data_IF_563959630888
#
_entry.id   IF_563959630888
#
_cell.length_a   1.000
_cell.length_b   1.000
_cell.length_c   1.000
_cell.angle_alpha   90.00
_cell.angle_beta   90.00
_cell.angle_gamma   90.00
#
_symmetry.space_group_name_H-M   'P 1'
#
loop_
_entity.id
_entity.type
_entity.pdbx_description
1 polymer ?
#
# COMPACT_ATOMS: atom_id res chain seq x y z
N UNK A 1 -18.57 -3.96 12.31
CA UNK A 1 -16.83 -3.88 11.15
C UNK A 1 -16.86 -4.97 11.08
N UNK A 2 -16.91 -6.63 11.55
CA UNK A 2 -16.67 -8.16 10.58
C UNK A 2 -18.17 -8.15 9.38
N UNK A 3 -19.54 -7.56 9.68
CA UNK A 3 -19.99 -7.43 8.73
C UNK A 3 -19.93 -6.63 7.27
N UNK A 4 -19.26 -5.53 7.71
CA UNK A 4 -19.04 -4.76 6.39
C UNK A 4 -17.80 -5.37 5.77
N UNK A 5 -16.74 -6.04 6.57
CA UNK A 5 -15.44 -6.59 5.78
C UNK A 5 -15.74 -7.84 5.10
N UNK A 6 -17.12 -8.65 5.54
CA UNK A 6 -17.76 -9.85 5.02
C UNK A 6 -18.57 -9.13 3.71
N UNK A 7 -18.94 -8.48 3.71
CA UNK A 7 -19.85 -7.50 2.77
C UNK A 7 -18.71 -6.47 1.52
N UNK A 8 -17.55 -6.30 1.90
CA UNK A 8 -16.61 -5.97 1.25
C UNK A 8 -15.95 -6.81 0.31
N UNK A 9 -15.50 -7.76 0.84
CA UNK A 9 -15.20 -8.75 -0.07
C UNK A 9 -15.87 -9.49 -0.82
N UNK A 10 -17.31 -9.89 -0.40
CA UNK A 10 -17.95 -10.72 -1.21
C UNK A 10 -18.23 -9.65 -2.60
N UNK A 11 -17.95 -8.69 -2.19
CA UNK A 11 -18.18 -7.22 -3.36
C UNK A 11 -17.27 -6.83 -4.60
N UNK A 12 -16.26 -7.48 -3.93
CA UNK A 12 -14.84 -7.37 -4.55
C UNK A 12 -13.70 -6.21 -4.16
N UNK A 13 -14.56 -5.18 -3.17
CA UNK A 13 -13.71 -4.30 -3.00
C UNK A 13 -12.56 -4.10 -1.94
N UNK A 14 -11.41 -5.36 -2.53
CA UNK A 14 -10.40 -5.60 -1.64
C UNK A 14 -10.05 -4.09 -1.41
N UNK A 15 -9.92 -3.17 -2.01
CA UNK A 15 -9.28 -1.77 -1.24
C UNK A 15 -9.58 -1.10 -0.42
N UNK A 16 -10.73 -1.39 0.14
CA UNK A 16 -11.35 -1.25 1.26
C UNK A 16 -10.87 -2.28 2.35
N UNK A 17 -10.35 -2.97 2.01
CA UNK A 17 -9.54 -4.35 3.10
C UNK A 17 -8.33 -3.54 2.71
N UNK A 18 -8.31 -3.77 2.17
CA UNK A 18 -6.16 -3.02 1.85
C UNK A 18 -5.92 -1.96 2.91
N UNK A 19 -6.95 -1.00 2.53
CA UNK A 19 -6.77 -0.02 3.30
C UNK A 19 -7.09 0.07 4.70
N UNK A 20 -7.56 -0.80 5.52
CA UNK A 20 -7.94 -0.95 6.78
C UNK A 20 -7.04 -1.87 7.52
N UNK A 21 -6.14 -2.98 6.26
CA UNK A 21 -5.23 -3.71 6.99
C UNK A 21 -4.19 -2.53 8.02
N UNK A 22 -3.89 -2.90 9.42
CA UNK A 22 -2.89 -2.38 9.74
C UNK A 22 -1.08 -2.51 9.27
N UNK A 23 -1.15 -3.71 8.66
CA UNK A 23 0.02 -4.12 8.35
C UNK A 23 0.55 -3.24 6.94
N UNK A 24 -0.71 -3.41 5.78
CA UNK A 24 -0.25 -2.41 4.44
C UNK A 24 -0.28 -0.78 4.62
N UNK A 25 -1.23 -0.65 5.61
CA UNK A 25 -1.08 0.64 6.33
C UNK A 25 0.35 1.26 6.27
N UNK A 26 0.48 0.47 7.54
CA UNK A 26 1.85 0.87 8.15
C UNK A 26 3.00 0.38 6.90
N UNK A 27 3.21 -0.08 5.93
CA UNK A 27 3.67 0.11 4.37
C UNK A 27 3.68 0.90 3.72
N UNK A 28 2.40 1.43 3.78
CA UNK A 28 2.53 3.12 3.18
C UNK A 28 2.86 4.01 3.40
N UNK A 29 2.66 4.04 4.72
CA UNK A 29 3.37 4.92 6.19
C UNK A 29 4.60 4.77 5.78
N UNK A 30 5.26 4.04 6.00
CA UNK A 30 6.63 4.19 6.13
C UNK A 30 7.45 4.35 4.33
N UNK A 31 6.61 3.80 3.41
CA UNK A 31 6.84 4.65 1.93
C UNK A 31 6.76 5.20 1.84
N UNK A 32 5.59 6.23 2.13
CA UNK A 32 5.22 7.60 0.98
C UNK A 32 5.70 8.40 1.89
N UNK A 33 5.87 8.34 3.37
CA UNK A 33 5.90 9.79 4.16
C UNK A 33 7.08 9.44 4.98
N UNK A 34 7.28 8.90 5.65
CA UNK A 34 8.77 8.81 6.53
C UNK A 34 10.56 8.22 5.81
N UNK A 35 10.17 7.32 4.36
CA UNK A 35 11.21 7.11 3.72
C UNK A 35 11.68 9.01 3.12
N UNK A 36 10.73 9.32 2.41
CA UNK A 36 10.93 10.74 1.91
C UNK A 36 11.51 11.73 2.98
N UNK A 37 10.80 11.90 4.17
CA UNK A 37 11.38 12.63 4.96
C UNK A 37 12.98 11.89 5.89
N UNK A 38 13.43 10.46 5.96
CA UNK A 38 14.55 10.43 6.26
C UNK A 38 15.37 10.54 5.03
N UNK A 39 15.24 9.92 3.62
CA UNK A 39 16.29 11.09 2.22
C UNK A 39 16.38 12.41 2.69
N UNK A 40 15.19 13.15 2.95
CA UNK A 40 15.33 14.24 2.83
C UNK A 40 16.26 15.16 4.35
N UNK A 41 16.28 14.16 5.19
CA UNK A 41 17.32 14.43 6.74
C UNK A 41 18.57 13.85 6.17
N UNK A 42 18.91 12.45 5.32
CA UNK A 42 20.49 12.49 4.81
C UNK A 42 20.88 12.98 3.59
N UNK A 43 20.12 14.36 2.91
CA UNK A 43 20.64 15.09 1.85
C UNK A 43 20.84 16.11 2.94
N UNK A 44 20.72 16.50 3.86
CA UNK A 44 20.70 17.65 4.68
C UNK A 44 21.98 17.60 5.61
N UNK A 45 22.13 16.35 6.04
CA UNK A 45 23.30 15.69 6.69
C UNK A 45 24.45 15.52 5.50
N UNK A 46 24.16 15.47 4.16
CA UNK A 46 25.28 15.28 2.87
C UNK A 46 25.66 16.55 2.95
N UNK A 47 24.95 17.90 2.54
CA UNK A 47 25.32 18.84 2.52
C UNK A 47 26.34 19.50 3.36
N UNK A 48 25.81 19.07 4.86
CA UNK A 48 26.78 20.06 5.72
C UNK A 48 27.77 19.24 5.96
N UNK A 49 28.02 17.55 5.66
CA UNK A 49 29.34 17.52 5.86
C UNK A 49 29.92 17.42 4.55
N UNK A 50 29.48 16.90 3.28
CA UNK A 50 30.24 17.76 2.65
C UNK A 50 31.20 19.04 2.59
N UNK A 51 30.58 20.07 3.02
CA UNK A 51 31.19 21.26 3.63
C UNK A 51 31.98 21.36 4.50
N UNK A 52 32.55 20.45 5.16
CA UNK A 52 33.51 19.91 6.16
C UNK A 52 34.28 18.74 5.68
N UNK A 53 34.07 18.82 4.02
CA UNK A 53 35.23 17.68 3.54
C UNK A 53 34.99 16.02 3.97
N UNK A 54 33.66 15.78 4.45
CA UNK A 54 33.58 14.53 4.52
C UNK A 54 32.34 14.17 3.89
N UNK A 55 32.52 13.04 3.49
CA UNK A 55 31.67 12.41 2.50
C UNK A 55 31.08 10.96 2.51
N UNK A 56 31.10 11.03 4.09
CA UNK A 56 30.33 9.35 4.44
C UNK A 56 28.92 9.75 4.42
N UNK A 57 28.28 11.14 3.74
CA UNK A 57 26.34 10.78 3.52
C UNK A 57 26.51 11.42 1.89
N UNK A 58 26.00 10.77 1.05
CA UNK A 58 25.79 11.08 -0.27
C UNK A 58 24.52 11.36 -0.42
N UNK A 59 24.27 12.35 -1.47
CA UNK A 59 22.82 12.96 -1.89
C UNK A 59 21.91 12.04 -2.45
N UNK A 60 20.99 11.73 -2.22
CA UNK A 60 19.61 10.56 -2.77
C UNK A 60 18.50 11.51 -3.23
N UNK A 61 18.27 10.65 -4.28
CA UNK A 61 16.51 11.15 -4.99
C UNK A 61 15.72 10.92 -3.94
N UNK A 62 14.93 12.09 -3.70
CA UNK A 62 13.61 11.76 -3.02
C UNK A 62 12.52 11.87 -4.07
N UNK A 63 12.32 10.74 -4.23
CA UNK A 63 10.81 10.16 -5.24
C UNK A 63 9.91 9.74 -4.15
N UNK A 64 8.88 11.13 -4.43
CA UNK A 64 7.14 11.22 -4.26
C UNK A 64 6.91 9.97 -4.96
N UNK A 65 6.59 8.11 -4.94
CA UNK A 65 5.97 7.75 -6.11
C UNK A 65 4.27 8.20 -6.77
N UNK A 66 3.45 8.76 -5.86
CA UNK A 66 1.99 9.20 -6.29
C UNK A 66 1.64 10.14 -4.86
N UNK A 67 1.22 11.08 -5.46
CA UNK A 67 0.35 12.31 -4.28
C UNK A 67 -0.89 11.59 -3.74
N UNK A 68 -1.76 10.68 -4.80
CA UNK A 68 -2.72 10.01 -4.00
C UNK A 68 -2.18 9.02 -2.76
N UNK A 69 -0.94 7.93 -3.28
CA UNK A 69 -0.80 7.15 -2.10
C UNK A 69 -0.20 8.20 -0.88
N UNK A 70 0.15 9.29 -1.22
CA UNK A 70 0.52 10.11 0.08
C UNK A 70 -0.61 10.79 1.04
N UNK A 71 -1.38 11.23 0.18
CA UNK A 71 -2.54 11.64 0.69
C UNK A 71 -3.14 10.59 1.74
N UNK A 72 -3.26 9.17 1.32
CA UNK A 72 -3.51 8.42 1.93
C UNK A 72 -3.14 7.71 3.19
N UNK A 73 -1.63 7.91 3.05
CA UNK A 73 -0.61 7.45 3.88
C UNK A 73 -0.93 8.50 5.20
N UNK A 74 -1.12 9.95 4.85
CA UNK A 74 -0.92 11.12 6.10
C UNK A 74 -2.66 11.23 6.52
N UNK A 75 -3.37 10.94 5.61
CA UNK A 75 -4.66 10.79 6.62
C UNK A 75 -4.96 9.06 7.00
N UNK A 76 -4.40 8.36 6.76
CA UNK A 76 -3.91 6.66 7.95
C UNK A 76 -3.52 7.29 8.81
N UNK A 77 -2.32 7.85 9.09
CA UNK A 77 -1.75 8.32 10.10
C UNK A 77 -2.30 9.19 11.24
N UNK A 78 -3.07 10.22 10.37
CA UNK A 78 -4.25 11.28 11.23
C UNK A 78 -5.19 10.52 11.64
N UNK A 79 -5.74 9.79 11.10
CA UNK A 79 -6.71 9.07 11.57
C UNK A 79 -6.75 7.89 12.77
N UNK A 80 -6.24 7.40 13.01
CA UNK A 80 -4.75 6.70 13.75
C UNK A 80 -4.58 7.47 14.87
N UNK A 81 -3.59 8.31 14.61
CA UNK A 81 -3.00 8.96 16.09
C UNK A 81 -4.22 9.86 16.77
N UNK A 82 -5.47 10.25 15.77
CA UNK A 82 -6.66 10.68 16.65
C UNK A 82 -7.26 10.00 17.66
N UNK A 83 -7.84 9.01 17.19
CA UNK A 83 -8.53 7.52 17.60
C UNK A 83 -7.50 7.14 18.55
N UNK A 84 -6.11 7.09 18.52
CA UNK A 84 -5.08 6.83 19.71
C UNK A 84 -5.13 8.03 20.64
N UNK A 85 -5.11 9.01 20.23
CA UNK A 85 -5.30 10.20 21.33
C UNK A 85 -6.43 10.52 22.15
N UNK A 86 -7.49 9.81 21.54
CA UNK A 86 -9.05 9.84 22.06
C UNK A 86 -8.93 8.85 23.11
N UNK A 87 -9.15 7.38 22.61
CA UNK A 87 -9.65 6.22 23.12
C UNK A 87 -8.33 5.09 23.16
N UNK A 88 -7.62 5.49 23.01
CA UNK A 88 -6.30 4.66 22.90
C UNK A 88 -6.35 3.42 22.23
N UNK A 89 -6.33 2.06 22.07
CA UNK A 89 -6.34 1.13 20.91
C UNK A 89 -7.08 1.18 20.58
N UNK A 90 -8.19 1.68 20.02
CA UNK A 90 -9.52 1.68 19.26
C UNK A 90 -9.28 1.95 17.64
N UNK A 91 -8.33 2.16 16.97
CA UNK A 91 -8.11 1.20 15.57
C UNK A 91 -7.95 -0.17 15.74
N UNK A 92 -7.14 -0.32 16.34
CA UNK A 92 -7.39 -2.11 16.76
C UNK A 92 -8.31 -3.15 17.44
N UNK A 93 -8.86 -2.77 18.14
CA UNK A 93 -9.73 -3.09 19.14
C UNK A 93 -11.33 -3.23 18.09
N UNK A 94 -11.69 -2.28 17.63
CA UNK A 94 -13.08 -2.01 16.85
C UNK A 94 -12.83 -1.56 15.11
N UNK A 95 -11.99 -1.02 14.70
CA UNK A 95 -11.83 -0.55 13.38
C UNK A 95 -11.26 -2.03 12.15
N UNK A 96 -9.98 -2.57 13.09
CA UNK A 96 -9.11 -3.31 12.19
C UNK A 96 -9.75 -4.75 12.27
N UNK A 97 -10.12 -5.25 10.82
CA UNK A 97 -10.67 -6.23 10.92
C UNK A 97 -9.86 -7.91 11.99
N UNK A 98 -8.79 -7.83 11.73
CA UNK A 98 -8.14 -8.69 12.63
C UNK A 98 -8.17 -8.22 14.10
N UNK A 99 -8.19 -7.23 14.64
CA UNK A 99 -8.31 -6.81 16.36
C UNK A 99 -9.96 -7.35 16.69
N UNK A 100 -10.83 -6.76 15.41
CA UNK A 100 -12.19 -7.36 16.02
C UNK A 100 -12.25 -8.74 16.50
N UNK A 101 -11.71 -9.50 15.24
CA UNK A 101 -11.85 -10.65 15.55
C UNK A 101 -10.87 -11.03 17.06
N UNK A 102 -9.95 -11.15 17.22
CA UNK A 102 -9.28 -11.26 18.32
C UNK A 102 -9.59 -10.98 19.36
N UNK A 103 -10.51 -9.18 19.63
CA UNK A 103 -11.19 -8.87 20.57
C UNK A 103 -12.63 -10.02 21.55
N UNK A 104 -13.31 -10.37 19.68
CA UNK A 104 -14.35 -11.82 20.13
C UNK A 104 -13.77 -12.43 20.97
N UNK A 105 -12.64 -13.09 20.49
CA UNK A 105 -11.92 -14.31 20.89
C UNK A 105 -12.00 -14.23 21.90
N UNK A 106 -11.08 -13.04 22.66
CA UNK A 106 -10.75 -12.49 23.98
C UNK A 106 -12.03 -12.32 25.03
N UNK A 107 -13.18 -11.93 23.98
CA UNK A 107 -14.08 -12.48 24.78
C UNK A 107 -14.91 -13.51 25.66
N UNK A 108 -14.54 -14.42 24.91
CA UNK A 108 -14.71 -15.86 25.21
C UNK A 108 -12.94 -16.52 26.09
N UNK A 109 -12.25 -16.09 26.32
CA UNK A 109 -11.45 -16.04 27.43
C UNK A 109 -11.89 -16.50 28.63
N UNK A 110 -11.42 -17.72 28.98
CA UNK A 110 -11.50 -18.41 30.48
C UNK A 110 -11.23 -17.89 31.19
N UNK A 111 -9.59 -17.02 31.16
CA UNK A 111 -9.02 -16.36 32.36
C UNK A 111 -9.36 -14.69 32.18
N UNK A 112 -9.92 -13.56 32.79
CA UNK A 112 -10.40 -12.52 32.77
C UNK A 112 -9.75 -11.48 33.95
N UNK A 113 -9.03 -10.29 33.35
CA UNK A 113 -8.93 -9.67 34.41
C UNK A 113 -10.13 -9.08 35.35
N UNK A 114 -10.05 -9.05 36.76
CA UNK A 114 -11.35 -8.21 37.22
C UNK A 114 -10.50 -7.33 38.54
N UNK A 115 -11.42 -6.83 38.93
CA UNK A 115 -11.41 -5.57 39.94
C UNK A 115 -11.99 -6.08 41.37
N UNK A 116 -11.40 -6.27 42.54
CA UNK A 116 -12.06 -6.61 43.54
C UNK A 116 -12.43 -5.67 44.35
N UNK A 117 -14.18 -5.58 44.02
CA UNK A 117 -14.93 -3.99 44.83
C UNK A 117 -14.29 -3.74 46.60
N UNK A 118 -13.79 -4.88 46.91
CA UNK A 118 -14.14 -4.72 48.26
C UNK A 118 -12.56 -4.07 48.81
N UNK A 119 -11.20 -4.06 47.93
CA UNK A 119 -10.03 -3.80 48.36
C UNK A 119 -9.79 -2.48 47.39
N UNK A 120 -11.03 -2.12 46.40
CA UNK A 120 -10.29 -0.98 45.73
C UNK A 120 -11.25 0.20 46.21
N UNK A 121 -9.75 1.07 46.75
CA UNK A 121 -9.96 2.81 46.62
C UNK A 121 -10.62 3.34 45.39
N UNK A 122 -10.93 2.85 44.43
CA UNK A 122 -11.61 3.72 42.88
C UNK A 122 -10.56 4.85 42.67
N UNK A 123 -9.18 4.93 42.67
CA UNK A 123 -8.19 6.09 42.60
C UNK A 123 -7.54 6.22 41.30
N UNK A 124 -8.31 5.24 40.26
CA UNK A 124 -7.99 5.59 38.76
C UNK A 124 -6.89 5.36 37.65
N UNK A 125 -5.51 5.18 38.80
CA UNK A 125 -4.51 4.58 38.22
C UNK A 125 -4.53 3.36 37.29
N UNK A 126 -4.90 2.44 37.62
CA UNK A 126 -4.78 1.80 36.54
C UNK A 126 -5.80 2.07 35.00
N UNK A 127 -6.58 2.84 35.34
CA UNK A 127 -7.67 3.01 33.99
C UNK A 127 -6.72 3.75 32.99
N UNK A 128 -5.49 5.11 34.06
CA UNK A 128 -4.73 5.55 33.28
C UNK A 128 -3.49 4.79 32.44
N UNK A 129 -3.14 3.56 33.54
CA UNK A 129 -1.96 2.77 32.59
C UNK A 129 -2.64 1.94 31.64
N UNK A 130 -4.21 1.87 31.75
CA UNK A 130 -4.62 1.41 30.59
C UNK A 130 -4.43 1.09 29.39
N UNK A 131 -3.72 1.24 28.08
CA UNK A 131 -3.46 1.61 26.94
C UNK A 131 -4.35 1.05 25.56
N UNK A 132 -5.77 0.23 26.34
CA UNK A 132 -6.96 -0.39 25.54
C UNK A 132 -8.16 0.88 26.38
N UNK A 133 -7.66 1.47 27.24
CA UNK A 133 -8.74 2.53 27.73
C UNK A 133 -10.55 1.92 28.25
N UNK A 134 -9.93 0.49 28.79
CA UNK A 134 -11.30 -0.34 28.73
C UNK A 134 -11.25 -0.89 30.28
N UNK A 135 -10.99 0.19 31.34
CA UNK A 135 -11.18 0.07 32.71
C UNK A 135 -12.09 1.31 33.13
N UNK A 136 -13.35 1.09 33.59
CA UNK A 136 -14.02 1.90 34.21
C UNK A 136 -13.75 1.75 35.65
N UNK A 137 -13.07 2.88 36.33
CA UNK A 137 -12.96 2.90 38.26
C UNK A 137 -13.80 3.43 38.69
N UNK A 138 -15.09 3.46 37.46
CA UNK A 138 -16.23 4.16 38.83
C UNK A 138 -17.23 3.09 39.62
N UNK A 139 -16.80 2.08 38.69
CA UNK A 139 -17.76 0.64 38.05
C UNK A 139 -17.43 -0.26 38.80
N UNK A 140 -15.66 -0.18 38.58
CA UNK A 140 -15.00 -1.42 39.24
C UNK A 140 -14.92 -2.44 37.99
N UNK A 141 -15.26 -1.94 36.57
CA UNK A 141 -15.27 -2.65 35.58
C UNK A 141 -14.19 -3.12 34.63
N UNK A 142 -13.73 -3.49 34.05
CA UNK A 142 -13.05 -3.96 33.28
C UNK A 142 -13.39 -5.04 31.78
N UNK A 143 -13.79 -4.47 30.61
CA UNK A 143 -14.20 -4.24 29.60
C UNK A 143 -13.11 -5.60 29.06
N UNK A 144 -13.78 -6.87 29.34
CA UNK A 144 -12.43 -7.82 28.53
C UNK A 144 -12.94 -7.82 27.15
N UNK A 145 -13.72 -7.51 26.32
CA UNK A 145 -13.54 -7.30 24.51
C UNK A 145 -12.83 -6.72 23.93
N UNK A 146 -11.83 -5.82 25.13
CA UNK A 146 -10.80 -4.78 24.41
C UNK A 146 -10.08 -4.53 25.30
N UNK A 147 -9.87 -5.65 26.43
CA UNK A 147 -8.51 -5.92 27.08
C UNK A 147 -7.51 -6.70 26.33
N UNK A 148 -6.14 -6.76 26.24
CA UNK A 148 -5.14 -7.58 25.63
C UNK A 148 -4.55 -8.21 26.48
N UNK A 149 -4.99 -8.01 28.07
CA UNK A 149 -3.86 -8.55 29.06
C UNK A 149 -2.84 -8.40 29.18
N UNK A 150 -2.23 -7.17 28.96
CA UNK A 150 -1.14 -6.61 29.15
C UNK A 150 0.02 -6.58 30.22
N UNK A 151 -1.19 -6.89 31.48
CA UNK A 151 -0.82 -6.73 32.76
C UNK A 151 -0.28 -5.12 33.51
N UNK A 152 -0.30 -4.12 32.71
CA UNK A 152 0.05 -2.39 33.07
C UNK A 152 -0.94 -2.04 34.33
N UNK A 153 -2.16 -2.48 34.76
CA UNK A 153 -3.02 -2.41 35.63
C UNK A 153 -2.42 -2.97 36.78
N UNK A 154 -2.13 -4.05 36.74
CA UNK A 154 -1.74 -4.90 37.98
C UNK A 154 -0.89 -4.46 38.71
N UNK A 155 0.42 -3.71 37.60
CA UNK A 155 1.66 -3.32 38.28
C UNK A 155 1.16 -1.88 38.86
N UNK A 156 0.47 -1.00 37.88
CA UNK A 156 0.02 0.72 38.58
C UNK A 156 -0.77 0.27 39.72
N UNK A 157 -1.66 -0.93 40.07
CA UNK A 157 -2.29 -0.78 41.47
C UNK A 157 -1.24 -1.13 42.61
N UNK A 158 -1.43 -0.08 43.56
CA UNK A 158 -0.74 0.03 45.07
C UNK A 158 -1.92 -0.98 46.42
N UNK A 159 -3.20 -1.17 45.73
CA UNK A 159 -3.82 -1.70 46.38
C UNK A 159 -4.12 -3.50 46.08
N UNK A 160 -3.18 -3.75 45.38
CA UNK A 160 -3.20 -5.20 44.50
C UNK A 160 -4.44 -5.62 44.43
N UNK A 161 -5.77 -4.61 44.26
CA UNK A 161 -7.15 -5.23 43.60
C UNK A 161 -7.33 -6.11 41.93
N UNK A 162 -6.68 -5.84 41.77
CA UNK A 162 -6.50 -6.18 40.18
C UNK A 162 -6.13 -7.34 39.99
N UNK A 163 -6.60 -8.65 39.73
CA UNK A 163 -6.19 -9.92 39.57
C UNK A 163 -6.73 -10.81 38.33
N UNK A 164 -6.11 -11.51 37.89
CA UNK A 164 -6.14 -12.62 36.52
C UNK A 164 -6.73 -13.85 36.87
N UNK A 165 -8.16 -14.09 36.96
CA UNK A 165 -8.42 -15.49 37.71
C UNK A 165 -9.52 -15.88 36.25
N UNK A 166 -9.91 -17.35 36.76
CA UNK A 166 -10.57 -17.91 36.13
C UNK A 166 -12.10 -17.61 35.88
N UNK A 167 -13.13 -17.44 34.78
CA UNK A 167 -14.19 -17.78 35.18
C UNK A 167 -14.98 -18.44 35.66
N UNK A 168 -14.83 -18.60 37.14
CA UNK A 168 -15.48 -19.34 37.91
C UNK A 168 -17.02 -18.46 37.91
N UNK A 169 -18.50 -19.63 38.21
CA UNK A 169 -19.30 -19.01 38.37
C UNK A 169 -19.44 -19.00 39.97
N UNK A 170 -19.77 -17.63 40.24
CA UNK A 170 -19.63 -16.87 41.35
C UNK A 170 -20.88 -17.95 42.04
N UNK A 171 -20.10 -18.44 42.82
CA UNK A 171 -21.18 -19.52 43.74
C UNK A 171 -21.28 -18.12 45.00
N UNK A 172 -22.77 -17.73 45.46
CA UNK A 172 -23.02 -16.64 46.38
C UNK A 172 -23.38 -17.77 47.62
N UNK A 173 -22.94 -17.16 48.67
CA UNK A 173 -22.91 -17.61 50.15
C UNK A 173 -22.09 -18.66 50.59
N UNK A 174 -21.09 -18.10 51.84
CA UNK A 174 -22.14 -18.62 52.95
C UNK A 174 -21.64 -17.49 54.36
N UNK A 175 -22.23 -17.18 55.27
CA UNK A 175 -22.37 -16.27 56.04
C UNK A 175 -21.69 -16.52 57.90
N UNK A 176 -21.75 -14.94 58.08
CA UNK A 176 -22.04 -15.03 59.81
C UNK A 176 -21.99 -13.03 59.92
N UNK A 177 -23.01 -12.52 60.43
CA UNK A 177 -24.12 -12.67 61.09
C UNK A 177 -24.72 -11.58 61.46
N UNK A 178 -26.23 -11.28 61.72
CA UNK A 178 -26.94 -10.41 62.10
C UNK A 178 -26.38 -8.87 61.97
N UNK A 179 -27.72 -7.87 61.84
CA UNK A 179 -29.17 -8.44 61.95
C UNK A 179 -29.74 -6.66 61.57
N UNK A 180 -31.17 -6.51 60.96
CA UNK A 180 -32.12 -5.93 61.24
C UNK A 180 -32.97 -5.47 60.08
N UNK A 181 -34.52 -5.84 60.75
CA UNK A 181 -35.49 -5.76 59.30
C UNK A 181 -35.73 -4.11 58.89
N UNK A 182 -36.29 -4.06 57.18
CA UNK A 182 -37.41 -3.61 56.84
C UNK A 182 -37.92 -3.59 55.84
N UNK A 183 -38.88 -4.64 56.16
CA UNK A 183 -40.50 -4.13 55.02
C UNK A 183 -40.16 -3.91 53.25
N UNK A 184 -40.41 -4.78 52.91
CA UNK A 184 -41.30 -4.66 51.27
C UNK A 184 -42.17 -4.25 51.59
N UNK A 185 -42.87 -3.30 51.09
CA UNK A 185 -44.31 -2.69 50.52
C UNK A 185 -44.26 -1.79 49.74
N UNK A 186 -44.92 -1.38 48.50
CA UNK A 186 -45.54 -1.87 47.68
C UNK A 186 -46.31 -0.93 46.61
N UNK A 187 -46.64 -1.64 45.33
CA UNK A 187 -47.57 -0.80 44.20
C UNK A 187 -46.57 0.73 43.65
N UNK A 188 -47.72 0.11 42.18
CA UNK A 188 -47.70 1.42 41.28
C UNK A 188 -47.39 1.46 40.27
N UNK A 189 -46.91 0.86 39.31
CA UNK A 189 -47.85 1.31 38.21
C UNK A 189 -47.91 2.45 37.66
N UNK A 190 -46.99 3.00 35.93
CA UNK A 190 -47.75 4.12 35.43
C UNK A 190 -46.41 3.77 34.25
N UNK A 191 -47.21 3.72 32.86
CA UNK A 191 -46.64 3.63 31.75
C UNK A 191 -46.92 5.08 31.05
N UNK A 192 -45.90 5.70 31.47
CA UNK A 192 -46.07 7.30 30.62
C UNK A 192 -44.62 7.04 29.03
N UNK A 193 -45.40 7.19 28.19
CA UNK A 193 -44.04 7.55 27.14
C UNK A 193 -43.40 8.52 26.99
N UNK A 194 -42.22 8.95 26.58
CA UNK A 194 -41.67 10.47 25.94
C UNK A 194 -41.29 9.89 24.54
N UNK A 195 -42.30 10.37 23.58
CA UNK A 195 -42.20 11.13 22.60
C UNK A 195 -40.52 10.97 22.18
N UNK A 196 -40.48 10.24 20.89
CA UNK A 196 -39.17 10.43 19.76
C UNK A 196 -39.18 11.96 19.41
N UNK A 197 -38.35 12.46 19.71
CA UNK A 197 -37.78 14.00 19.35
C UNK A 197 -37.62 14.15 18.25
N UNK A 198 -37.85 14.50 16.95
CA UNK A 198 -38.43 14.65 15.40
C UNK A 198 -37.44 15.81 15.02
N UNK A 199 -36.57 16.17 15.48
CA UNK A 199 -35.19 17.19 15.65
C UNK A 199 -33.79 16.39 14.67
N UNK A 200 -33.63 15.18 15.19
CA UNK A 200 -32.58 14.39 14.94
C UNK A 200 -32.31 14.08 13.66
N UNK A 201 -33.58 14.11 13.03
CA UNK A 201 -33.97 12.76 11.35
C UNK A 201 -33.42 14.51 10.07
N UNK A 202 -33.32 15.75 10.56
CA UNK A 202 -33.11 17.09 9.33
C UNK A 202 -31.46 16.88 9.27
N UNK A 203 -30.63 16.80 10.37
CA UNK A 203 -29.44 16.34 10.42
C UNK A 203 -28.53 15.61 9.72
N UNK A 204 -29.05 14.61 9.53
CA UNK A 204 -28.02 13.49 8.41
C UNK A 204 -28.65 13.50 6.57
N UNK A 205 -29.52 14.55 6.51
CA UNK A 205 -30.14 14.65 5.09
C UNK A 205 -28.82 15.97 4.42
N UNK A 206 -28.32 16.60 5.28
CA UNK A 206 -27.83 17.87 4.42
C UNK A 206 -26.89 17.29 4.44
N UNK A 207 -25.92 16.35 4.41
CA UNK A 207 -24.73 16.41 3.75
C UNK A 207 -24.45 14.99 2.50
N UNK A 208 -25.56 14.98 1.99
CA UNK A 208 -25.43 13.89 0.67
C UNK A 208 -25.99 15.21 -0.23
N UNK A 209 -26.40 16.15 -0.23
CA UNK A 209 -26.52 17.02 -1.28
C UNK A 209 -25.54 18.34 -1.41
N UNK A 210 -24.92 18.69 -0.88
CA UNK A 210 -23.29 19.55 -0.87
C UNK A 210 -22.30 18.80 -1.60
N UNK A 211 -22.03 17.72 -2.32
CA UNK A 211 -20.75 16.73 -2.97
C UNK A 211 -21.78 17.06 -4.51
N UNK A 212 -22.68 18.28 -4.89
CA UNK A 212 -22.86 17.55 -6.94
C UNK A 212 -23.01 18.93 -7.30
N UNK A 213 -22.88 19.98 -6.22
CA UNK A 213 -22.51 21.15 -7.10
C UNK A 213 -21.10 22.11 -7.24
N UNK A 214 -20.41 21.20 -7.60
CA UNK A 214 -19.23 22.06 -7.93
C UNK A 214 -19.21 22.06 -9.62
N UNK A 215 -19.06 23.20 -10.09
CA UNK A 215 -19.34 23.24 -11.46
C UNK A 215 -18.23 22.90 -12.04
N UNK A 216 -18.50 21.60 -12.70
CA UNK A 216 -17.53 20.85 -13.53
C UNK A 216 -16.81 21.71 -14.64
N UNK A 217 -16.62 22.57 -14.52
CA UNK A 217 -16.08 23.78 -15.65
C UNK A 217 -14.73 24.29 -15.05
N UNK A 218 -13.75 23.15 -14.66
CA UNK A 218 -12.01 23.70 -15.13
C UNK A 218 -11.49 21.90 -15.65
N UNK A 219 -12.21 21.58 -15.94
CA UNK A 219 -11.49 19.97 -17.04
C UNK A 219 -10.22 20.40 -18.36
N UNK A 220 -8.72 20.62 -17.29
CA UNK A 220 -8.26 21.02 -18.18
C UNK A 220 -8.39 20.89 -19.70
N UNK A 221 -8.19 22.41 -20.09
CA UNK A 221 -7.67 22.54 -21.97
C UNK A 221 -6.40 21.80 -21.90
N UNK A 222 -6.00 20.64 -22.30
CA UNK A 222 -4.79 20.55 -22.63
C UNK A 222 -4.70 21.19 -23.79
N UNK A 223 -3.83 22.01 -24.22
CA UNK A 223 -3.34 22.33 -25.47
C UNK A 223 -2.76 21.42 -25.94
N UNK A 224 -3.48 20.61 -26.98
CA UNK A 224 -2.99 19.62 -27.68
C UNK A 224 -2.25 20.29 -28.96
N UNK A 225 -0.69 20.51 -28.76
CA UNK A 225 0.24 20.63 -29.63
C UNK A 225 -0.01 19.81 -30.53
N UNK A 226 -0.29 19.34 -31.85
CA UNK A 226 -0.50 19.04 -32.72
C UNK A 226 1.41 18.57 -33.10
N UNK A 227 1.77 18.19 -32.42
CA UNK A 227 3.20 17.28 -32.19
C UNK A 227 3.65 16.00 -33.91
N UNK A 228 2.96 16.09 -34.47
CA UNK A 228 2.76 15.13 -35.58
C UNK A 228 2.89 13.94 -35.11
N UNK A 229 3.16 13.71 -33.71
CA UNK A 229 3.44 12.14 -33.44
C UNK A 229 1.70 11.52 -33.09
N UNK A 230 1.90 9.96 -33.03
CA UNK A 230 0.13 9.39 -32.93
C UNK A 230 0.56 9.17 -31.70
N UNK A 231 -0.69 9.32 -31.15
CA UNK A 231 -1.20 8.90 -29.08
C UNK A 231 -1.22 7.91 -29.28
N UNK A 232 -0.55 6.72 -28.28
CA UNK A 232 -0.81 5.35 -28.07
C UNK A 232 -1.69 5.85 -26.28
N UNK A 233 -2.48 4.33 -26.47
CA UNK A 233 -3.14 3.98 -25.22
C UNK A 233 -2.89 2.90 -25.21
N UNK A 234 -1.93 2.20 -24.01
CA UNK A 234 -2.21 0.70 -23.59
C UNK A 234 -3.48 -0.14 -23.26
N UNK A 235 -3.72 -0.95 -23.54
CA UNK A 235 -4.78 -1.58 -23.61
C UNK A 235 -4.60 -2.56 -22.32
N UNK A 236 -3.57 -3.11 -21.80
CA UNK A 236 -3.52 -3.82 -20.55
C UNK A 236 -2.23 -3.14 -19.74
N UNK A 237 -2.03 -2.78 -18.44
CA UNK A 237 -1.28 -2.41 -17.20
C UNK A 237 0.24 -3.58 -17.26
N UNK A 238 1.36 -2.86 -17.15
CA UNK A 238 1.92 -3.69 -16.97
C UNK A 238 2.54 -4.23 -15.70
N UNK A 239 2.10 -6.07 -15.18
CA UNK A 239 2.53 -6.09 -13.77
C UNK A 239 3.98 -6.42 -13.54
N UNK A 240 4.31 -6.13 -12.19
CA UNK A 240 5.90 -6.38 -11.91
C UNK A 240 5.82 -8.25 -12.30
N UNK A 241 7.12 -8.44 -12.53
CA UNK A 241 7.66 -9.59 -12.91
C UNK A 241 7.08 -10.72 -11.74
N UNK A 242 6.72 -11.78 -12.15
CA UNK A 242 6.50 -13.05 -11.11
C UNK A 242 4.41 -12.15 -10.54
N UNK A 243 3.87 -11.40 -10.88
CA UNK A 243 2.65 -11.80 -11.07
C UNK A 243 1.68 -12.54 -11.52
N UNK A 244 2.20 -13.18 -12.43
CA UNK A 244 2.13 -14.13 -13.09
C UNK A 244 0.19 -13.73 -14.25
N UNK A 245 -0.45 -12.67 -13.72
CA UNK A 245 -1.37 -12.21 -14.46
C UNK A 245 -2.25 -11.02 -13.56
N UNK A 246 -2.27 -10.11 -14.07
CA UNK A 246 -3.37 -8.73 -13.67
C UNK A 246 -4.51 -9.13 -12.56
N UNK A 247 -5.18 -9.96 -12.70
CA UNK A 247 -6.38 -10.74 -11.60
C UNK A 247 -5.31 -11.50 -10.84
N UNK A 248 -4.36 -12.28 -11.00
CA UNK A 248 -3.66 -13.08 -9.96
C UNK A 248 -3.35 -11.82 -8.64
N UNK A 249 -2.99 -10.90 -9.03
CA UNK A 249 -2.06 -9.60 -8.67
C UNK A 249 -3.43 -8.89 -7.30
N UNK A 250 -4.50 -8.65 -8.10
CA UNK A 250 -5.97 -8.44 -7.81
C UNK A 250 -5.70 -8.78 -6.78
N UNK A 251 -6.10 -10.36 -6.93
CA UNK A 251 -6.68 -11.49 -5.47
C UNK A 251 -5.69 -11.61 -4.24
N UNK A 252 -3.63 -10.97 -4.63
CA UNK A 252 -3.08 -11.31 -3.69
C UNK A 252 -2.53 -10.34 -3.00
N UNK A 253 -2.60 -8.96 -3.97
CA UNK A 253 -1.82 -7.72 -3.47
C UNK A 253 -2.82 -6.68 -2.48
N UNK A 254 -1.66 -6.46 -1.55
CA UNK A 254 -2.55 -5.93 -0.19
C UNK A 254 -2.27 -4.48 -0.30
N UNK A 255 -1.59 -3.95 -1.39
CA UNK A 255 -0.95 -2.64 -2.00
C UNK A 255 0.15 -2.24 -0.80
N UNK A 256 1.03 -2.94 -0.18
CA UNK A 256 1.84 -2.77 0.90
C UNK A 256 3.12 -1.67 0.78
N UNK A 257 3.28 -1.64 -0.52
CA UNK A 257 4.24 -0.71 -0.99
C UNK A 257 5.33 -1.36 -0.72
N UNK A 258 5.76 -2.71 -0.44
CA UNK A 258 7.65 -2.84 -0.26
C UNK A 258 8.19 -3.16 -1.27
N UNK A 259 7.36 -3.68 -2.61
CA UNK A 259 8.28 -3.76 -3.70
C UNK A 259 8.49 -2.27 -4.65
N UNK A 260 7.38 -1.08 -4.38
CA UNK A 260 8.02 -0.26 -4.58
C UNK A 260 8.91 0.61 -4.43
N UNK A 261 9.00 0.63 -2.45
CA UNK A 261 9.71 1.21 -2.00
C UNK A 261 11.21 0.47 -2.30
N UNK A 262 11.65 -1.01 -2.28
CA UNK A 262 12.89 -1.26 -2.56
C UNK A 262 12.87 -1.24 -4.42
N UNK A 263 12.56 -1.30 -5.06
CA UNK A 263 12.55 -0.90 -6.60
C UNK A 263 14.05 0.21 -6.64
N UNK A 264 14.58 -0.28 -7.35
CA UNK A 264 16.29 0.17 -7.00
C UNK A 264 15.77 1.06 -8.23
N UNK A 265 15.31 1.11 -9.45
CA UNK A 265 15.28 1.47 -10.65
C UNK A 265 13.67 2.36 -10.32
N UNK A 266 13.03 2.45 -9.55
CA UNK A 266 11.78 3.34 -9.59
C UNK A 266 10.91 3.30 -10.30
N UNK A 267 11.33 2.32 -11.25
CA UNK A 267 9.77 1.78 -12.27
C UNK A 267 8.53 1.45 -11.83
N UNK A 268 8.36 1.00 -10.54
CA UNK A 268 7.32 0.50 -9.83
C UNK A 268 6.80 1.72 -9.32
N UNK A 269 5.12 2.18 -9.82
CA UNK A 269 4.55 3.33 -8.67
C UNK A 269 3.16 2.41 -8.30
N UNK A 270 2.18 2.84 -8.13
CA UNK A 270 1.07 3.06 -7.13
C UNK A 270 0.06 3.67 -8.35
N UNK A 271 -0.59 2.29 -8.52
CA UNK A 271 -1.47 2.54 -9.90
C UNK A 271 -2.91 3.20 -9.00
N UNK A 272 -3.61 3.76 -9.99
CA UNK A 272 -4.66 4.60 -9.68
C UNK A 272 -5.89 3.77 -10.13
N UNK A 273 -5.92 3.77 -11.46
CA UNK A 273 -6.95 3.11 -12.17
C UNK A 273 -6.56 2.45 -13.11
N UNK A 274 -5.86 2.10 -13.43
CA UNK A 274 -5.25 1.59 -14.56
C UNK A 274 -5.31 -0.64 -14.68
N UNK A 275 -5.21 -1.00 -13.07
CA UNK A 275 -6.37 -2.06 -13.39
C UNK A 275 -7.97 -2.23 -12.31
N UNK A 276 -8.40 -0.94 -13.09
CA UNK A 276 -9.62 -0.88 -12.21
C UNK A 276 -9.64 -0.17 -11.15
N UNK A 277 -11.21 -0.38 -10.71
CA UNK A 277 -11.28 0.57 -8.83
C UNK A 277 -10.56 -0.88 -8.25
N UNK A 278 -10.91 -1.95 -8.29
CA UNK A 278 -10.20 -3.08 -7.41
C UNK A 278 -8.56 -2.90 -7.37
N UNK A 279 -7.90 -2.52 -8.32
CA UNK A 279 -6.72 -2.62 -8.11
C UNK A 279 -6.02 -1.27 -7.80
N UNK A 280 -6.32 -0.36 -7.31
CA UNK A 280 -5.97 0.81 -6.69
C UNK A 280 -4.55 0.82 -5.43
N UNK A 281 -3.83 1.42 -5.94
CA UNK A 281 -2.26 1.18 -5.12
C UNK A 281 -1.62 0.71 -5.71
N UNK A 282 -1.97 -0.89 -6.31
CA UNK A 282 -1.31 -1.58 -6.70
C UNK A 282 -0.04 -1.43 -7.40
N UNK A 283 0.86 -2.22 -7.26
CA UNK A 283 2.19 -1.52 -8.01
C UNK A 283 2.06 -2.18 -10.02
N UNK A 284 2.04 -1.06 -10.75
CA UNK A 284 2.29 -1.21 -11.98
C UNK A 284 3.67 -0.49 -12.25
N UNK A 285 4.02 -1.30 -13.28
CA UNK A 285 5.57 -0.45 -13.81
C UNK A 285 5.32 0.46 -14.75
N UNK A 286 5.34 1.70 -14.73
CA UNK A 286 6.07 2.90 -15.79
C UNK A 286 7.27 3.29 -16.01
N UNK A 287 7.12 3.65 -16.89
CA UNK A 287 8.97 4.08 -17.79
C UNK A 287 9.09 5.30 -18.54
N UNK A 288 8.32 6.19 -17.24
CA UNK A 288 8.70 7.69 -17.35
C UNK A 288 9.98 8.41 -16.80
N UNK A 289 10.37 7.51 -15.51
CA UNK A 289 11.31 8.18 -14.85
C UNK A 289 12.65 6.44 -14.43
N UNK A 290 12.21 5.61 -14.88
CA UNK A 290 13.23 4.38 -15.06
C UNK A 290 12.56 2.93 -15.82
N UNK A 291 13.12 2.11 -15.66
CA UNK A 291 13.08 0.35 -16.32
C UNK A 291 13.29 -0.53 -15.48
N UNK A 292 12.76 -1.64 -15.61
CA UNK A 292 12.79 -3.02 -14.90
C UNK A 292 14.15 -3.37 -15.04
N UNK A 293 15.35 -3.31 -14.28
CA UNK A 293 16.91 -3.72 -14.44
C UNK A 293 16.67 -5.41 -14.62
N UNK A 294 16.76 -6.11 -15.55
CA UNK A 294 17.41 -7.16 -16.15
C UNK A 294 17.46 -8.55 -15.02
N UNK A 295 18.81 -8.15 -14.34
CA UNK A 295 19.11 -9.10 -13.18
C UNK A 295 18.76 -9.01 -12.00
N UNK A 296 17.63 -8.35 -11.68
CA UNK A 296 17.19 -7.86 -10.21
C UNK A 296 15.66 -8.76 -9.74
N UNK A 297 15.76 -9.17 -8.87
CA UNK A 297 14.68 -9.54 -8.65
C UNK A 297 14.17 -9.32 -6.88
N UNK A 298 14.47 -8.29 -6.64
CA UNK A 298 14.44 -7.72 -5.64
C UNK A 298 12.42 -7.39 -5.10
N UNK A 299 11.72 -7.02 -6.27
CA UNK A 299 10.21 -7.11 -5.98
C UNK A 299 9.77 -8.32 -5.60
N UNK A 300 10.11 -9.20 -6.70
CA UNK A 300 9.78 -10.75 -5.95
C UNK A 300 10.20 -11.21 -4.26
N UNK A 301 11.26 -10.93 -4.04
CA UNK A 301 11.97 -11.66 -2.94
C UNK A 301 11.47 -10.69 -1.58
N UNK A 302 10.77 -9.30 -1.75
CA UNK A 302 10.09 -8.82 -0.86
C UNK A 302 8.80 -8.85 -0.60
N UNK A 303 8.11 -9.84 -1.21
CA UNK A 303 6.75 -9.64 -0.90
C UNK A 303 5.99 -10.72 -0.18
N UNK A 304 5.67 -10.17 0.68
CA UNK A 304 4.97 -11.33 2.11
C UNK A 304 3.57 -11.63 1.79
N UNK A 305 3.10 -11.84 0.58
CA UNK A 305 1.13 -12.10 0.09
C UNK A 305 1.66 -13.07 -1.10
N UNK A 306 3.00 -13.54 -1.75
CA UNK A 306 2.79 -13.92 -2.75
C UNK A 306 2.50 -13.45 -4.19
N UNK A 307 1.56 -12.64 -4.17
CA UNK A 307 1.25 -11.43 -5.06
C UNK A 307 2.02 -11.41 -6.18
N UNK A 308 4.06 -11.12 -6.14
CA UNK A 308 4.83 -11.95 -6.74
C UNK A 308 5.51 -12.96 -6.31
N UNK A 309 5.61 -14.14 -7.33
CA UNK A 309 5.71 -15.40 -7.00
C UNK A 309 7.45 -14.89 -7.02
N UNK A 310 8.26 -15.46 -5.91
CA UNK A 310 9.84 -15.54 -6.08
C UNK A 310 10.05 -15.86 -7.53
N UNK A 311 11.51 -15.49 -8.25
CA UNK A 311 11.75 -15.32 -9.19
C UNK A 311 13.58 -15.70 -9.00
N UNK A 312 13.87 -16.66 -10.27
CA UNK A 312 15.16 -16.85 -9.85
C UNK A 312 16.21 -15.60 -11.31
N UNK A 313 16.94 -15.28 -10.96
CA UNK A 313 17.62 -14.16 -12.08
C UNK A 313 17.07 -15.40 -13.74
N UNK A 314 17.85 -16.12 -13.76
CA UNK A 314 17.22 -17.22 -14.80
C UNK A 314 16.05 -16.91 -15.30
N UNK A 315 14.92 -17.51 -14.35
CA UNK A 315 13.47 -17.58 -14.44
C UNK A 315 12.65 -15.77 -15.42
N UNK A 316 13.75 -14.77 -14.26
CA UNK A 316 12.93 -13.60 -14.77
C UNK A 316 13.58 -13.30 -16.22
N UNK A 317 14.52 -13.10 -16.70
CA UNK A 317 15.26 -13.26 -18.26
C UNK A 317 14.52 -14.22 -19.05
N UNK A 318 13.74 -14.74 -18.51
CA UNK A 318 12.48 -15.50 -19.34
C UNK A 318 11.32 -15.12 -19.12
N UNK A 319 10.76 -14.13 -18.32
CA UNK A 319 9.54 -14.01 -18.14
C UNK A 319 9.23 -12.53 -18.91
N UNK A 320 8.35 -12.66 -19.54
CA UNK A 320 7.31 -11.93 -20.50
C UNK A 320 6.41 -11.24 -19.72
N UNK A 321 6.62 -10.30 -19.46
CA UNK A 321 5.76 -9.14 -18.52
C UNK A 321 4.87 -8.13 -19.53
N UNK A 322 5.38 -7.55 -20.86
CA UNK A 322 4.81 -7.89 -21.66
C UNK A 322 5.67 -7.42 -23.59
N UNK A 323 4.89 -7.31 -24.48
CA UNK A 323 6.06 -7.08 -25.70
C UNK A 323 5.90 -5.48 -26.17
N UNK A 324 7.37 -5.64 -26.87
CA UNK A 324 7.78 -4.25 -27.64
C UNK A 324 6.94 -4.01 -28.90
N UNK A 325 6.29 -2.68 -28.61
CA UNK A 325 5.63 -1.91 -30.05
C UNK A 325 6.55 -0.94 -30.64
N UNK A 326 6.85 -1.05 -31.85
CA UNK A 326 7.17 0.06 -32.52
C UNK A 326 5.96 0.80 -32.88
N UNK A 327 6.44 2.08 -33.17
CA UNK A 327 5.71 2.83 -34.15
C UNK A 327 6.46 4.23 -34.90
N UNK A 328 6.76 3.81 -36.13
CA UNK A 328 7.18 4.47 -37.29
C UNK A 328 7.30 6.06 -37.02
N UNK A 329 6.15 6.37 -37.05
CA UNK A 329 5.85 7.30 -37.05
C UNK A 329 5.90 8.71 -36.10
N UNK A 330 6.44 8.34 -35.34
CA UNK A 330 6.69 8.43 -33.92
C UNK A 330 8.35 8.64 -33.43
N UNK A 331 9.25 7.98 -34.69
CA UNK A 331 10.57 7.86 -34.46
C UNK A 331 11.18 9.37 -34.99
N UNK A 332 12.08 9.47 -34.11
CA UNK A 332 12.81 10.76 -34.58
C UNK A 332 13.96 10.70 -35.42
N UNK A 333 13.88 9.39 -36.18
CA UNK A 333 14.74 9.36 -37.39
C UNK A 333 14.11 9.06 -38.33
N UNK A 334 12.62 8.82 -38.00
CA UNK A 334 11.87 9.41 -39.31
C UNK A 334 11.07 10.62 -39.14
N UNK A 335 10.65 11.06 -38.04
CA UNK A 335 10.27 12.53 -38.22
C UNK A 335 11.21 13.91 -38.70
N UNK A 336 12.45 13.51 -37.89
CA UNK A 336 13.56 14.60 -37.92
C UNK A 336 14.64 13.99 -38.70
N UNK A 337 14.48 12.98 -39.51
CA UNK A 337 15.77 12.10 -40.32
C UNK A 337 17.07 12.59 -39.58
N UNK A 338 17.39 12.27 -38.33
CA UNK A 338 18.33 12.18 -37.51
C UNK A 338 18.47 10.95 -36.95
N UNK A 339 20.09 10.57 -37.15
CA UNK A 339 20.80 9.03 -36.45
C UNK A 339 20.58 8.73 -34.91
N UNK A 340 19.44 7.99 -34.44
CA UNK A 340 19.28 7.18 -33.17
C UNK A 340 19.17 6.01 -32.99
N UNK A 341 19.85 5.06 -32.52
CA UNK A 341 19.66 3.45 -31.90
C UNK A 341 19.86 3.17 -30.57
N UNK A 342 19.19 4.20 -29.84
CA UNK A 342 19.02 4.63 -28.14
C UNK A 342 18.39 3.27 -27.62
N UNK A 343 17.21 3.00 -28.35
CA UNK A 343 16.10 1.49 -27.75
C UNK A 343 16.78 0.30 -27.94
N UNK A 344 18.00 0.12 -29.23
CA UNK A 344 18.59 -1.17 -29.02
C UNK A 344 19.85 -1.02 -28.31
N UNK A 345 20.58 -0.08 -28.25
CA UNK A 345 21.55 -0.14 -27.40
C UNK A 345 21.00 -0.17 -25.49
N UNK A 346 19.96 -0.03 -25.41
CA UNK A 346 19.66 -0.40 -24.03
C UNK A 346 18.80 -1.78 -24.07
N UNK A 347 18.78 -2.58 -25.00
CA UNK A 347 17.89 -3.49 -25.43
C UNK A 347 18.36 -4.54 -24.78
N UNK A 348 18.31 -5.08 -23.27
CA UNK A 348 19.56 -6.88 -22.98
C UNK A 348 19.04 -7.94 -23.51
N UNK A 349 17.71 -7.93 -24.49
CA UNK A 349 17.75 -9.11 -25.10
C UNK A 349 17.47 -9.20 -26.36
N UNK A 350 18.48 -8.05 -27.07
CA UNK A 350 18.38 -7.92 -28.37
C UNK A 350 16.76 -7.67 -29.43
N UNK A 351 15.72 -7.88 -28.63
CA UNK A 351 14.41 -7.60 -28.94
C UNK A 351 14.59 -6.56 -29.69
N UNK A 352 15.15 -5.55 -30.09
CA UNK A 352 15.30 -4.33 -30.52
C UNK A 352 16.55 -4.58 -31.89
N UNK A 353 16.75 -4.30 -33.24
CA UNK A 353 17.78 -4.17 -33.49
C UNK A 353 17.27 -2.87 -34.96
N UNK A 354 18.78 -2.46 -34.95
CA UNK A 354 18.65 -1.48 -36.15
C UNK A 354 19.00 -1.75 -37.39
N UNK A 355 18.14 -1.80 -38.14
CA UNK A 355 17.94 -1.93 -39.14
C UNK A 355 18.49 -1.00 -40.78
N UNK A 356 18.58 -1.47 -41.88
CA UNK A 356 19.32 -0.07 -42.79
C UNK A 356 17.81 0.61 -43.09
N UNK A 357 17.64 2.03 -42.96
CA UNK A 357 16.68 2.91 -43.48
C UNK A 357 17.26 3.57 -44.45
N UNK A 358 16.07 4.94 -44.80
CA UNK A 358 16.32 6.03 -46.01
C UNK A 358 17.94 6.25 -45.88
N UNK A 359 18.66 6.35 -47.00
CA UNK A 359 20.12 6.81 -47.13
C UNK A 359 21.06 6.25 -46.00
N UNK A 360 21.85 7.07 -45.14
CA UNK A 360 22.84 6.22 -44.25
C UNK A 360 22.00 6.14 -42.70
N UNK A 361 20.95 6.12 -42.57
CA UNK A 361 19.68 6.44 -41.64
C UNK A 361 19.22 4.58 -41.00
N UNK A 362 19.28 4.56 -40.11
CA UNK A 362 18.35 3.12 -39.39
C UNK A 362 17.54 3.29 -38.56
N UNK A 363 16.97 2.45 -39.00
CA UNK A 363 15.66 2.35 -37.68
C UNK A 363 15.15 0.71 -37.25
N UNK A 364 14.51 1.19 -35.73
CA UNK A 364 14.43 -0.17 -35.23
C UNK A 364 13.48 -0.93 -35.66
N UNK A 365 14.15 -2.61 -35.65
CA UNK A 365 12.75 -3.77 -36.44
C UNK A 365 13.19 -4.69 -34.92
N UNK A 366 11.42 -4.77 -34.54
CA UNK A 366 11.45 -5.53 -33.00
C UNK A 366 11.09 -6.88 -33.28
N UNK A 367 11.07 -7.54 -32.01
CA UNK A 367 11.01 -9.09 -31.96
C UNK A 367 10.71 -9.14 -31.02
N UNK A 368 9.10 -9.30 -30.67
CA UNK A 368 7.92 -9.78 -29.40
C UNK A 368 8.44 -11.00 -28.64
N UNK A 369 8.95 -12.29 -29.76
CA UNK A 369 9.30 -12.77 -29.21
C UNK A 369 10.37 -13.33 -28.12
N UNK A 370 11.09 -12.40 -28.73
CA UNK A 370 12.82 -12.34 -27.26
C UNK A 370 12.16 -11.09 -26.03
N UNK A 371 11.35 -10.28 -26.68
CA UNK A 371 11.43 -9.49 -25.67
C UNK A 371 10.72 -9.99 -24.74
N UNK A 372 11.29 -9.05 -23.05
CA UNK A 372 10.50 -9.20 -21.87
C UNK A 372 10.11 -8.42 -21.21
N UNK A 373 9.52 -6.91 -21.33
CA UNK A 373 9.02 -6.42 -21.24
C UNK A 373 9.65 -5.81 -20.20
N UNK A 374 10.82 -5.22 -20.20
CA UNK A 374 11.44 -4.80 -19.29
C UNK A 374 11.87 -3.01 -19.57
N UNK A 375 11.15 -2.33 -20.62
CA UNK A 375 10.78 -0.92 -20.62
C UNK A 375 12.18 -0.16 -20.88
N UNK A 376 13.22 -0.93 -20.63
CA UNK A 376 14.51 0.41 -20.75
C UNK A 376 14.39 0.65 -22.63
N UNK A 377 14.01 0.38 -23.82
CA UNK A 377 14.00 0.73 -25.08
C UNK A 377 12.64 2.19 -24.82
N UNK A 378 11.41 1.77 -24.11
CA UNK A 378 10.76 2.88 -23.83
C UNK A 378 10.90 4.20 -22.84
N UNK A 379 11.77 3.96 -22.12
CA UNK A 379 12.42 5.12 -21.31
C UNK A 379 13.12 5.97 -21.62
N UNK A 380 14.60 5.26 -22.31
CA UNK A 380 15.52 5.84 -23.40
C UNK A 380 15.14 6.83 -24.54
N UNK A 381 14.01 6.26 -25.05
CA UNK A 381 13.15 6.96 -26.24
C UNK A 381 13.18 8.16 -26.29
N UNK A 382 14.07 9.14 -26.70
CA UNK A 382 13.98 10.53 -27.01
C UNK A 382 12.39 11.36 -27.39
N UNK A 383 11.58 10.54 -28.24
CA UNK A 383 10.24 11.43 -29.35
C UNK A 383 9.44 11.61 -27.58
N UNK A 384 8.53 12.48 -27.89
CA UNK A 384 8.06 13.85 -27.11
C UNK A 384 6.98 14.36 -27.64
N UNK A 385 5.49 14.41 -27.40
CA UNK A 385 5.05 14.21 -26.13
C UNK A 385 5.12 12.10 -26.26
N UNK A 386 4.59 11.95 -27.45
CA UNK A 386 4.86 10.47 -27.42
C UNK A 386 5.30 9.52 -27.91
N UNK A 387 6.74 8.43 -27.34
CA UNK A 387 6.89 7.55 -27.55
C UNK A 387 7.07 6.81 -28.64
N UNK A 388 8.28 6.49 -29.37
CA UNK A 388 8.32 5.90 -30.65
C UNK A 388 8.34 4.56 -30.52
N UNK A 389 8.49 3.65 -29.33
CA UNK A 389 8.85 2.56 -29.35
C UNK A 389 8.07 2.78 -27.76
N UNK A 390 6.94 1.68 -27.31
CA UNK A 390 7.14 1.44 -25.96
C UNK A 390 6.23 -0.64 -25.89
N UNK A 391 6.11 -0.63 -24.63
CA UNK A 391 6.08 -2.18 -23.86
C UNK A 391 4.57 -1.34 -24.07
N UNK A 392 3.78 -2.45 -24.55
CA UNK A 392 2.34 -3.19 -24.06
C UNK A 392 2.33 -4.38 -23.49
N UNK A 393 1.41 -4.30 -21.74
CA UNK A 393 1.51 -5.26 -21.15
C UNK A 393 0.78 -6.52 -21.56
N UNK A 394 1.41 -7.85 -21.09
CA UNK A 394 0.35 -9.33 -21.61
C UNK A 394 -0.44 -9.41 -20.60
N UNK A 395 -1.86 -10.14 -20.13
CA UNK A 395 -2.89 -9.98 -19.28
C UNK A 395 -2.50 -10.78 -18.46
N UNK A 396 -1.71 -12.00 -18.87
CA UNK A 396 -0.96 -12.75 -18.17
C UNK A 396 0.54 -12.90 -18.67
N UNK A 397 1.39 -13.33 -17.88
CA UNK A 397 2.84 -13.06 -18.39
C UNK A 397 3.16 -14.51 -18.64
N UNK A 398 3.67 -14.69 -19.72
CA UNK A 398 4.48 -15.37 -20.88
C UNK A 398 5.45 -15.84 -20.43
N UNK A 399 6.44 -16.81 -21.27
CA UNK A 399 7.98 -17.29 -21.31
C UNK A 399 8.36 -16.58 -22.86
N UNK A 400 9.05 -15.91 -22.82
CA UNK A 400 10.34 -15.17 -24.27
C UNK A 400 11.26 -16.73 -24.36
N UNK A 401 11.00 -16.24 -25.75
CA UNK A 401 11.85 -17.27 -26.38
C UNK A 401 13.70 -16.56 -25.72
N UNK A 402 14.53 -17.64 -25.43
CA UNK A 402 15.71 -17.11 -25.22
C UNK A 402 16.10 -16.73 -26.12
N UNK A 403 16.77 -15.27 -26.09
CA UNK A 403 18.12 -14.92 -27.11
C UNK A 403 18.77 -15.64 -27.17
N UNK A 404 19.78 -16.30 -28.68
CA UNK A 404 20.76 -17.01 -28.67
C UNK A 404 21.75 -15.77 -28.72
N UNK A 405 22.43 -15.23 -27.53
CA UNK A 405 23.90 -14.59 -28.17
C UNK A 405 24.93 -14.73 -29.28
N UNK A 406 24.69 -14.34 -30.21
CA UNK A 406 25.53 -14.63 -31.47
C UNK A 406 26.84 -14.35 -30.84
N UNK A 407 27.72 -15.67 -31.26
CA UNK A 407 28.90 -15.78 -30.39
C UNK A 407 29.78 -14.69 -31.17
N UNK A 408 30.64 -14.03 -29.83
CA UNK A 408 31.42 -12.89 -30.48
C UNK A 408 32.45 -13.13 -31.22
N UNK A 409 32.48 -13.16 -32.54
CA UNK A 409 33.56 -12.93 -33.61
C UNK A 409 34.85 -12.61 -32.98
N UNK A 410 35.61 -12.96 -32.39
CA UNK A 410 36.72 -12.08 -32.54
C UNK A 410 37.90 -11.69 -33.57
N UNK A 411 36.97 -10.78 -34.19
CA UNK A 411 37.69 -10.08 -35.25
C UNK A 411 38.54 -9.38 -34.50
N UNK A 412 40.09 -10.44 -35.08
CA UNK A 412 41.31 -9.25 -34.98
C UNK A 412 41.48 -8.65 -35.61
N UNK A 413 41.06 -7.37 -35.07
CA UNK A 413 41.40 -6.30 -36.23
C UNK A 413 43.36 -6.33 -35.83
N UNK A 414 43.67 -6.51 -36.97
CA UNK A 414 45.03 -6.45 -37.63
C UNK A 414 45.71 -4.98 -37.75
N UNK A 415 45.90 -4.38 -37.02
CA UNK A 415 46.63 -3.14 -36.83
C UNK A 415 45.89 -2.15 -36.99
N UNK A 416 45.50 -1.43 -35.50
CA UNK A 416 45.23 -0.16 -35.70
C UNK A 416 46.71 0.56 -36.27
N UNK A 417 46.19 1.64 -37.51
CA UNK A 417 46.70 2.18 -38.18
C UNK A 417 47.46 3.60 -37.53
N UNK A 418 47.84 3.98 -36.78
CA UNK A 418 47.91 4.89 -35.91
C UNK A 418 49.69 5.39 -36.37
#
# INVERSE_FOLDING_TARGET
>A
MLAAVIVSYVAGLTVVLSLLDPYSAFGRMVTHLFRPVYMAGNNVLAELFSHFGNYTFYHTDIFVHSLASLLIAVATLGVVSFLAARHGRTWCNTLCPVGTVLGYLSALSLFKMRINESTCISCGKCAKACKASCIDSKNSQIDATRCVACFDCIDACNEHSITYTLKRKANPATPSGESTERKMASVGAEAKGETIDESKRQFMGALAVTALAAPSTLLAQAISIPTGRVPFKRAYPISPPGSISAEHLLDHCTACHLCVAKCPSQVLKPALLQYGVGGLMMPVMNFDHGFCNFDCTLCTDVCPTDALKPLTKEAKHKTQMGRVVFILHNCVVYTDETSCGACSEHCPTQAVKMVPFKDALTIPSVDPAICVGCGGCEYVCPAVPYKAIHVEGNPVQLEAQAFVDEVKKDVQLEGFGF
#
